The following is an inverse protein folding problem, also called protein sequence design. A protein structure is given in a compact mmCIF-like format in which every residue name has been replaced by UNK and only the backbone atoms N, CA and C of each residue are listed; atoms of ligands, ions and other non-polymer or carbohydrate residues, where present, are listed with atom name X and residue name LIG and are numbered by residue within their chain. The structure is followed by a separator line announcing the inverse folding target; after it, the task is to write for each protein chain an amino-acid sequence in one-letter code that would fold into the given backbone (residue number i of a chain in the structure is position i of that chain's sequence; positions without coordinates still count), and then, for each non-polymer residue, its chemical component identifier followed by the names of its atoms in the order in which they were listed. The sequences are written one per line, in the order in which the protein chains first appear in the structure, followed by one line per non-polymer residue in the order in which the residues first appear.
data_IF_829144460035
#
_entry.id   IF_829144460035
#
_cell.length_a   1.000
_cell.length_b   1.000
_cell.length_c   1.000
_cell.angle_alpha   90.00
_cell.angle_beta   90.00
_cell.angle_gamma   90.00
#
_symmetry.space_group_name_H-M   'P 1'
#
loop_
_entity.id
_entity.type
_entity.pdbx_description
1 polymer ?
#
# COMPACT_ATOMS: atom_id res chain seq x y z
N UNK A 1 23.03 51.59 -46.38
CA UNK A 1 22.76 52.29 -44.74
C UNK A 1 21.34 52.13 -44.35
N UNK A 2 20.41 50.75 -43.88
CA UNK A 2 19.17 50.98 -42.44
C UNK A 2 19.14 49.48 -41.94
N UNK A 3 19.94 49.61 -40.85
CA UNK A 3 19.41 48.73 -40.20
C UNK A 3 17.63 48.94 -39.86
N UNK A 4 16.95 47.42 -39.07
CA UNK A 4 16.43 47.28 -38.58
C UNK A 4 15.63 46.28 -38.59
N UNK A 5 14.65 45.79 -37.43
CA UNK A 5 15.25 44.74 -36.30
C UNK A 5 13.98 43.54 -36.35
N UNK A 6 14.39 42.54 -35.51
CA UNK A 6 13.27 41.84 -34.51
C UNK A 6 12.40 40.89 -35.73
N UNK A 7 11.49 40.10 -35.28
CA UNK A 7 12.02 39.17 -33.98
C UNK A 7 11.21 37.43 -34.36
N UNK A 8 11.58 36.49 -34.11
CA UNK A 8 12.03 35.55 -34.04
C UNK A 8 11.70 35.04 -33.03
N UNK A 9 9.65 34.78 -32.91
CA UNK A 9 8.90 34.48 -31.77
C UNK A 9 8.51 32.41 -32.03
N UNK A 10 9.96 31.97 -31.59
CA UNK A 10 9.88 30.79 -31.17
C UNK A 10 8.36 30.04 -30.13
N UNK A 11 7.43 29.90 -30.19
CA UNK A 11 6.51 29.74 -29.20
C UNK A 11 7.08 28.00 -29.11
N UNK A 12 8.05 27.89 -28.04
CA UNK A 12 7.96 26.48 -27.67
C UNK A 12 7.26 26.11 -26.40
N UNK A 13 6.03 25.42 -26.69
CA UNK A 13 5.04 24.89 -25.41
C UNK A 13 5.51 23.96 -25.04
N UNK A 14 6.05 23.64 -24.31
CA UNK A 14 6.96 22.74 -23.13
C UNK A 14 6.09 22.23 -22.60
N UNK A 15 5.27 21.81 -23.06
CA UNK A 15 4.02 20.86 -22.49
C UNK A 15 4.71 20.15 -21.21
N UNK A 16 5.30 20.25 -20.12
CA UNK A 16 5.78 19.18 -19.07
C UNK A 16 4.19 18.38 -18.56
N UNK A 17 4.49 17.59 -19.58
CA UNK A 17 4.02 15.75 -18.96
C UNK A 17 4.95 15.48 -17.39
N UNK A 18 4.66 16.06 -16.85
CA UNK A 18 4.90 15.28 -15.56
C UNK A 18 4.01 13.92 -15.25
N UNK A 19 5.17 13.00 -15.77
CA UNK A 19 4.44 12.03 -15.29
C UNK A 19 5.25 11.52 -13.66
N UNK A 20 4.17 11.17 -13.07
CA UNK A 20 4.25 11.02 -11.54
C UNK A 20 5.10 10.09 -11.58
N UNK A 21 5.80 9.53 -11.44
CA UNK A 21 7.39 8.42 -11.92
C UNK A 21 6.97 8.20 -10.06
N UNK A 22 6.32 6.86 -9.52
CA UNK A 22 6.76 6.66 -8.60
C UNK A 22 8.23 6.07 -7.92
N UNK A 23 8.70 7.13 -7.24
CA UNK A 23 10.02 6.96 -6.68
C UNK A 23 9.89 5.51 -6.57
N UNK A 24 10.98 5.07 -6.97
CA UNK A 24 11.20 3.21 -6.52
C UNK A 24 11.87 3.10 -4.54
N UNK A 25 11.01 2.51 -3.99
CA UNK A 25 11.48 2.95 -3.11
C UNK A 25 10.93 3.46 -1.70
N UNK A 26 9.88 4.59 -2.62
CA UNK A 26 9.20 5.81 -1.53
C UNK A 26 8.88 5.30 -0.24
N UNK A 27 8.56 4.45 -0.01
CA UNK A 27 7.56 3.83 0.93
C UNK A 27 8.70 2.60 2.25
N UNK A 28 9.92 2.64 1.73
CA UNK A 28 10.84 1.50 2.41
C UNK A 28 10.48 1.62 3.87
N UNK A 29 10.87 2.82 3.93
CA UNK A 29 10.95 3.25 5.67
C UNK A 29 9.74 3.64 6.80
N UNK A 30 8.31 2.77 6.05
CA UNK A 30 7.35 3.21 6.38
C UNK A 30 6.87 2.05 7.78
N UNK A 31 7.51 0.68 7.42
CA UNK A 31 7.91 -0.38 8.23
C UNK A 31 9.07 -1.56 7.57
N UNK A 32 9.31 -2.44 8.36
CA UNK A 32 10.17 -3.29 8.33
C UNK A 32 9.81 -4.50 9.06
N UNK A 33 10.62 -5.22 8.44
CA UNK A 33 10.94 -6.92 9.54
C UNK A 33 10.55 -6.97 10.78
N UNK A 34 11.35 -5.95 11.58
CA UNK A 34 11.33 -5.99 13.01
C UNK A 34 9.85 -5.42 13.56
N UNK A 35 9.83 -4.38 13.16
CA UNK A 35 8.37 -3.67 13.29
C UNK A 35 7.06 -4.91 13.42
N UNK A 36 7.55 -6.00 12.05
CA UNK A 36 5.80 -6.90 11.84
C UNK A 36 6.10 -8.05 12.85
N UNK A 37 7.75 -8.18 13.27
CA UNK A 37 7.90 -9.41 14.33
C UNK A 37 7.41 -8.79 15.46
N UNK A 38 7.72 -7.15 16.26
CA UNK A 38 6.87 -6.67 17.20
C UNK A 38 5.39 -6.84 17.79
N UNK A 39 4.75 -6.72 16.57
CA UNK A 39 3.40 -6.72 16.27
C UNK A 39 3.12 -7.85 16.19
N UNK A 40 3.37 -8.98 15.50
CA UNK A 40 2.54 -10.36 15.25
C UNK A 40 3.06 -11.31 16.61
N UNK A 41 4.54 -10.57 16.73
CA UNK A 41 5.27 -11.65 17.83
C UNK A 41 5.61 -13.12 17.14
N UNK A 42 5.65 -13.27 16.01
CA UNK A 42 6.50 -13.97 15.15
C UNK A 42 7.99 -13.87 15.09
N UNK A 43 8.98 -14.42 14.84
CA UNK A 43 10.49 -14.50 14.73
C UNK A 43 10.49 -15.06 13.27
N UNK A 44 11.67 -14.60 13.13
CA UNK A 44 12.13 -14.72 11.60
C UNK A 44 11.62 -14.36 10.45
N UNK A 45 10.53 -13.29 10.62
CA UNK A 45 10.10 -12.55 9.42
C UNK A 45 11.22 -12.05 8.59
N UNK A 46 11.11 -11.84 7.21
CA UNK A 46 11.50 -11.74 5.92
C UNK A 46 11.10 -10.82 5.27
N UNK A 47 11.60 -9.32 4.69
CA UNK A 47 11.26 -8.75 3.89
C UNK A 47 11.79 -8.50 2.71
N UNK A 48 10.62 -9.06 1.57
CA UNK A 48 11.29 -9.24 0.63
C UNK A 48 11.54 -8.08 -0.70
N UNK A 49 12.41 -7.94 -1.52
CA UNK A 49 12.17 -6.51 -2.51
C UNK A 49 11.20 -6.82 -3.19
N UNK A 50 10.60 -6.29 -4.10
CA UNK A 50 9.17 -6.36 -5.23
C UNK A 50 10.40 -6.99 -6.43
N UNK A 51 11.12 -6.72 -6.56
CA UNK A 51 12.41 -7.72 -7.53
C UNK A 51 11.95 -9.12 -7.48
N UNK A 52 12.18 -9.77 -6.46
CA UNK A 52 12.82 -10.93 -6.03
C UNK A 52 11.06 -11.67 -5.62
N UNK A 53 9.58 -11.18 -6.32
CA UNK A 53 8.59 -11.60 -5.83
C UNK A 53 8.39 -12.39 -7.51
N UNK A 54 7.33 -13.87 -7.53
CA UNK A 54 7.11 -14.37 -8.62
C UNK A 54 5.47 -13.25 -8.77
N UNK A 55 4.83 -13.78 -10.06
CA UNK A 55 4.21 -12.69 -10.69
C UNK A 55 2.85 -12.47 -9.73
N UNK A 56 2.58 -13.29 -8.90
CA UNK A 56 1.32 -13.20 -7.47
C UNK A 56 1.60 -12.67 -6.76
N UNK A 57 2.82 -11.83 -6.60
CA UNK A 57 3.06 -10.80 -5.47
C UNK A 57 3.44 -9.45 -5.83
N UNK A 58 2.28 -8.64 -5.93
CA UNK A 58 2.34 -7.20 -6.65
C UNK A 58 2.45 -6.16 -5.32
N UNK A 59 2.91 -6.64 -3.77
CA UNK A 59 3.09 -5.24 -3.58
C UNK A 59 3.74 -4.42 -3.14
N UNK A 60 3.47 -3.34 -2.62
CA UNK A 60 4.88 -2.32 -2.97
C UNK A 60 5.58 -2.90 -1.78
N UNK A 61 5.66 -3.32 -0.63
CA UNK A 61 6.38 -3.94 0.44
C UNK A 61 5.22 -5.42 0.63
N UNK A 62 6.60 -6.44 1.20
CA UNK A 62 6.56 -7.63 1.05
C UNK A 62 7.06 -8.32 2.39
N UNK A 63 6.29 -9.12 3.19
CA UNK A 63 6.79 -9.91 3.99
C UNK A 63 6.65 -11.58 4.15
N UNK A 64 7.19 -12.47 4.74
CA UNK A 64 6.99 -13.64 4.59
C UNK A 64 7.53 -14.24 5.86
N UNK A 65 6.82 -15.48 6.58
CA UNK A 65 7.39 -16.34 7.44
C UNK A 65 8.61 -16.58 7.65
N UNK A 66 9.44 -17.38 8.93
CA UNK A 66 10.64 -17.74 8.57
C UNK A 66 10.55 -18.94 7.31
N UNK A 67 9.94 -19.53 7.23
CA UNK A 67 9.16 -20.84 6.59
C UNK A 67 9.22 -20.46 4.98
N UNK A 68 9.06 -19.19 4.32
CA UNK A 68 9.35 -18.31 3.53
C UNK A 68 7.88 -18.42 2.32
N UNK A 69 6.93 -18.58 3.56
CA UNK A 69 5.12 -18.70 3.50
C UNK A 69 4.78 -16.95 3.42
N UNK A 70 3.98 -16.53 2.87
CA UNK A 70 3.14 -15.43 2.59
C UNK A 70 2.91 -14.70 4.26
N UNK A 71 3.32 -13.82 4.74
CA UNK A 71 2.62 -13.19 5.71
C UNK A 71 1.78 -12.00 5.59
N UNK A 72 2.15 -11.14 4.87
CA UNK A 72 1.67 -9.74 4.84
C UNK A 72 2.33 -8.88 3.49
N UNK A 73 1.53 -8.53 3.16
CA UNK A 73 1.64 -7.45 1.87
C UNK A 73 0.80 -6.01 1.83
N UNK A 74 1.40 -4.81 1.80
CA UNK A 74 0.88 -3.56 1.46
C UNK A 74 1.23 -2.89 0.10
N UNK A 75 0.06 -2.21 -0.14
CA UNK A 75 -0.24 -1.72 -1.34
C UNK A 75 -0.24 0.05 -1.31
N UNK A 76 0.30 0.41 -1.80
CA UNK A 76 0.24 2.02 -1.76
C UNK A 76 -0.30 2.56 -3.02
N UNK A 77 -1.13 3.37 -3.01
CA UNK A 77 -2.46 4.12 -4.45
C UNK A 77 -2.57 5.60 -4.52
N UNK A 78 -2.91 6.34 -5.54
CA UNK A 78 -3.05 7.45 -5.43
C UNK A 78 -4.51 7.30 -4.16
N UNK A 79 -4.55 8.55 -3.42
CA UNK A 79 -5.67 8.69 -2.97
C UNK A 79 -6.94 8.75 -3.51
N UNK A 80 -7.25 9.08 -4.70
CA UNK A 80 -8.39 8.98 -5.89
C UNK A 80 -8.69 7.46 -5.86
N UNK A 81 -8.16 6.40 -5.60
CA UNK A 81 -8.30 5.00 -5.61
C UNK A 81 -9.32 4.97 -4.74
N UNK A 82 -9.23 5.52 -3.53
CA UNK A 82 -10.08 5.33 -2.22
C UNK A 82 -11.43 5.10 -2.05
N UNK A 83 -11.86 5.88 -2.93
CA UNK A 83 -13.29 6.11 -3.26
C UNK A 83 -13.98 5.20 -3.92
N UNK A 84 -13.50 4.86 -4.99
CA UNK A 84 -13.88 3.84 -5.95
C UNK A 84 -13.98 2.39 -5.16
N UNK A 85 -12.77 2.12 -4.31
CA UNK A 85 -13.05 0.68 -3.78
C UNK A 85 -14.07 1.09 -2.74
N UNK A 86 -14.34 2.39 -1.76
CA UNK A 86 -15.24 2.56 -0.97
C UNK A 86 -16.50 2.08 -1.18
N UNK A 87 -16.52 2.40 -2.62
CA UNK A 87 -18.06 2.63 -2.97
C UNK A 87 -18.89 0.72 -3.90
N UNK A 88 -17.36 -0.12 -3.70
CA UNK A 88 -17.39 -1.20 -4.41
C UNK A 88 -18.58 -2.12 -2.64
N UNK A 89 -19.60 -2.42 -2.85
CA UNK A 89 -20.00 -3.19 -1.69
C UNK A 89 -19.60 -4.48 -1.63
N UNK A 90 -18.54 -5.39 -2.34
CA UNK A 90 -17.86 -6.61 -2.12
C UNK A 90 -16.75 -6.01 -1.55
N UNK A 91 -16.43 -5.19 -1.40
CA UNK A 91 -14.74 -4.24 -0.61
C UNK A 91 -14.75 -4.33 1.14
N UNK A 92 -15.98 -3.61 1.24
CA UNK A 92 -16.25 -3.04 2.27
C UNK A 92 -17.18 -3.64 3.48
N UNK A 93 -16.54 -4.24 4.80
CA UNK A 93 -17.33 -4.72 5.30
C UNK A 93 -17.20 -4.07 6.85
N UNK A 94 -16.60 -3.19 7.21
CA UNK A 94 -16.69 -2.25 8.86
C UNK A 94 -15.67 -1.17 8.47
N UNK A 95 -16.06 -0.31 8.52
CA UNK A 95 -15.09 1.09 8.96
C UNK A 95 -14.14 0.95 10.28
N UNK A 96 -13.10 1.01 10.13
CA UNK A 96 -11.55 0.72 11.36
C UNK A 96 -11.25 2.28 12.18
N UNK A 97 -11.70 2.79 12.58
CA UNK A 97 -11.65 4.25 13.23
C UNK A 97 -9.96 4.10 14.02
N UNK A 98 -9.25 5.69 14.23
CA UNK A 98 -7.65 5.45 14.56
C UNK A 98 -7.11 4.98 13.27
N UNK A 99 -6.81 4.70 11.75
CA UNK A 99 -5.89 4.32 11.05
C UNK A 99 -6.08 5.49 10.33
N UNK A 100 -5.02 5.94 10.20
CA UNK A 100 -5.27 7.72 8.75
C UNK A 100 -6.04 8.59 9.37
N UNK A 101 -6.72 9.18 8.07
CA UNK A 101 -7.59 9.40 7.91
C UNK A 101 -9.08 8.76 7.84
N UNK A 102 -8.89 7.78 7.10
CA UNK A 102 -10.56 6.86 7.07
C UNK A 102 -9.35 5.71 6.73
N UNK A 103 -10.60 4.67 7.40
CA UNK A 103 -10.46 3.41 7.11
C UNK A 103 -11.54 2.17 6.83
N UNK A 104 -11.05 1.28 6.64
CA UNK A 104 -12.39 -0.04 6.57
C UNK A 104 -11.20 -1.17 6.40
N UNK A 105 -12.47 -2.21 7.06
CA UNK A 105 -11.46 -3.59 6.50
C UNK A 105 -12.29 -4.32 5.66
N UNK A 106 -11.78 -5.06 4.67
CA UNK A 106 -11.76 -5.60 3.30
C UNK A 106 -11.65 -7.92 3.31
N UNK A 107 -12.20 -8.03 2.62
CA UNK A 107 -13.94 -7.85 1.68
C UNK A 107 -14.94 -7.75 2.65
N UNK A 108 -16.75 -7.56 2.08
CA UNK A 108 -17.23 -7.34 2.66
C UNK A 108 -18.05 -9.01 2.99
N UNK A 109 -16.87 -9.80 3.46
CA UNK A 109 -17.72 -11.23 4.04
C UNK A 109 -15.64 -11.78 4.30
N UNK A 110 -16.67 -12.97 5.27
CA UNK A 110 -15.87 -13.44 6.08
C UNK A 110 -14.80 -14.53 5.59
N UNK A 111 -13.49 -14.87 5.64
CA UNK A 111 -12.90 -13.67 6.77
C UNK A 111 -12.19 -12.49 6.23
N UNK A 112 -12.09 -11.46 6.82
CA UNK A 112 -11.67 -10.33 6.67
C UNK A 112 -10.08 -10.52 6.40
N UNK A 113 -9.06 -10.34 5.73
CA UNK A 113 -8.11 -9.94 5.52
C UNK A 113 -7.59 -8.85 5.07
N UNK A 114 -7.89 -7.32 5.26
CA UNK A 114 -6.77 -6.94 4.67
C UNK A 114 -7.77 -5.29 5.42
N UNK A 115 -6.65 -4.21 5.92
CA UNK A 115 -7.06 -2.80 6.32
C UNK A 115 -6.84 -2.11 5.19
N UNK A 116 -7.71 -0.95 4.51
CA UNK A 116 -7.40 -0.09 4.00
C UNK A 116 -8.01 1.24 4.27
N UNK A 117 -6.55 1.96 4.10
CA UNK A 117 -6.63 3.23 4.56
C UNK A 117 -6.02 4.62 3.72
N UNK A 118 -6.92 5.84 3.56
CA UNK A 118 -6.66 6.89 3.25
C UNK A 118 -5.45 7.84 4.27
N UNK A 119 -4.69 8.13 3.69
CA UNK A 119 -3.64 8.84 4.28
C UNK A 119 -2.82 9.78 3.54
N UNK A 120 -3.27 11.80 3.68
CA UNK A 120 -2.90 12.37 2.63
C UNK A 120 -3.46 12.09 0.99
N UNK A 121 -1.87 11.93 0.19
CA UNK A 121 -1.97 11.73 -1.33
C UNK A 121 -2.24 10.17 -1.44
N UNK A 122 -2.11 9.54 -0.72
CA UNK A 122 -2.06 8.00 -0.69
C UNK A 122 -3.66 7.30 -0.06
N UNK A 123 -3.48 6.23 -0.97
CA UNK A 123 -4.68 5.07 -0.17
C UNK A 123 -3.31 3.85 -0.08
N UNK A 124 -3.70 3.44 1.46
CA UNK A 124 -2.64 2.06 1.71
C UNK A 124 -3.76 0.99 1.43
N UNK A 125 -3.45 -0.27 1.42
CA UNK A 125 -4.05 -1.61 1.20
C UNK A 125 -2.99 -2.52 2.35
N UNK A 126 -3.02 -2.75 3.46
CA UNK A 126 -2.85 -3.64 4.13
C UNK A 126 -3.29 -5.15 4.46
N UNK A 127 -2.69 -6.27 3.78
CA UNK A 127 -2.89 -7.80 3.13
C UNK A 127 -2.52 -8.57 4.09
N UNK A 128 -3.14 -9.81 4.95
CA UNK A 128 -2.26 -10.54 5.59
C UNK A 128 -3.42 -11.79 4.17
N UNK A 129 -2.96 -13.08 4.55
CA UNK A 129 -2.89 -14.19 3.66
C UNK A 129 -3.93 -15.24 4.13
N UNK A 130 -5.54 -14.96 3.84
CA UNK A 130 -6.12 -16.96 3.93
C UNK A 130 -5.02 -17.95 4.65
N UNK A 131 -5.58 -18.86 5.50
CA UNK A 131 -5.03 -19.95 5.51
C UNK A 131 -5.12 -20.85 5.06
N UNK A 132 -4.02 -21.65 4.24
CA UNK A 132 -4.32 -22.62 3.11
C UNK A 132 -5.14 -23.98 3.69
N UNK A 133 -4.87 -24.64 4.85
CA UNK A 133 -5.51 -25.47 5.84
C UNK A 133 -6.67 -25.15 6.14
N UNK A 134 -6.87 -24.21 6.38
CA UNK A 134 -8.55 -23.37 6.85
C UNK A 134 -8.51 -22.14 6.49
N UNK A 135 -9.26 -22.26 5.70
CA UNK A 135 -9.92 -21.18 4.55
C UNK A 135 -10.98 -19.98 5.39
N UNK A 136 -11.56 -20.41 6.70
CA UNK A 136 -11.81 -19.70 7.37
C UNK A 136 -10.97 -18.64 8.22
N UNK A 137 -10.04 -18.99 8.69
CA UNK A 137 -8.25 -18.06 9.16
C UNK A 137 -7.89 -17.73 8.36
N UNK A 138 -7.04 -16.47 8.92
CA UNK A 138 -6.08 -15.58 8.55
C UNK A 138 -4.67 -15.86 8.92
N UNK A 139 -3.31 -15.77 8.58
CA UNK A 139 -2.23 -15.71 9.18
C UNK A 139 -2.48 -14.58 10.25
N UNK A 140 -2.60 -13.59 9.91
CA UNK A 140 -2.60 -12.28 10.39
C UNK A 140 -3.98 -12.27 11.24
N UNK A 141 -4.22 -12.26 12.56
CA UNK A 141 -5.54 -11.52 12.87
C UNK A 141 -5.74 -10.14 12.95
N UNK A 142 -7.08 -9.93 12.73
CA UNK A 142 -8.23 -8.35 12.28
C UNK A 142 -6.88 -7.23 13.14
N UNK A 143 -6.68 -7.54 14.69
CA UNK A 143 -6.40 -6.69 15.58
C UNK A 143 -4.73 -6.27 15.38
N UNK A 144 -3.64 -7.43 14.67
CA UNK A 144 -2.39 -7.53 14.62
C UNK A 144 -2.43 -6.56 13.23
N UNK A 145 -2.98 -6.99 11.73
CA UNK A 145 -3.33 -6.13 10.66
C UNK A 145 -3.49 -4.58 11.47
N UNK A 146 -4.61 -4.35 12.10
CA UNK A 146 -5.05 -2.96 12.41
C UNK A 146 -3.65 -2.19 12.89
N UNK A 147 -3.13 -3.07 14.26
CA UNK A 147 -1.85 -2.11 14.37
C UNK A 147 -0.80 -1.96 13.51
N UNK A 148 -0.54 -3.31 12.73
CA UNK A 148 0.64 -3.08 11.26
C UNK A 148 -0.28 -1.38 10.33
N UNK A 149 -1.55 -1.32 10.37
CA UNK A 149 -1.76 -0.28 9.68
C UNK A 149 -1.87 0.93 10.08
N UNK A 150 -1.59 0.80 11.38
CA UNK A 150 -1.66 2.46 12.86
C UNK A 150 0.04 2.56 11.91
N UNK A 151 1.00 1.97 12.36
CA UNK A 151 2.26 2.24 12.26
C UNK A 151 2.54 2.89 10.96
N UNK A 152 1.66 1.76 9.66
CA UNK A 152 2.44 2.35 8.41
C UNK A 152 1.53 3.85 8.28
N UNK A 153 0.39 3.88 8.93
CA UNK A 153 -0.19 5.37 8.72
C UNK A 153 0.33 6.49 9.64
N UNK A 154 1.67 6.35 10.39
CA UNK A 154 2.36 7.22 11.06
C UNK A 154 3.35 7.68 10.58
N UNK A 155 3.61 6.73 9.80
CA UNK A 155 5.31 7.19 8.87
C UNK A 155 5.22 7.18 7.37
N UNK A 156 3.74 7.16 6.83
CA UNK A 156 2.83 7.92 5.64
C UNK A 156 2.91 9.62 5.63
#
# INVERSE_FOLDING_TARGET
MKKFFLAVISLAIIAGLSATVYAEGQFDHVINAADVEKITGLKGVKQVPREKLNKFRNGDLNFLQNNDKPLLMIQFRPSYVFAAMKADSGYVKASIPGVGEEAFSSPAFDPQFSINFLKGKYYAIVTTHVEAKDKTKTVLKMDQLTAIAKLVASKM
#
